data_IF_171436904002
#
_entry.id   IF_171436904002
#
_cell.length_a   1.000
_cell.length_b   1.000
_cell.length_c   1.000
_cell.angle_alpha   90.00
_cell.angle_beta   90.00
_cell.angle_gamma   90.00
#
_symmetry.space_group_name_H-M   'P 1'
#
loop_
_entity.id
_entity.type
_entity.pdbx_description
1 polymer ?
#
# COMPACT_ATOMS: atom_id res chain seq x y z
N UNK A 1 -14.53 -7.50 -14.53
CA UNK A 1 -14.36 -8.96 -14.15
C UNK A 1 -12.96 -9.18 -13.23
N UNK A 2 -13.00 -9.64 -12.28
CA UNK A 2 -11.69 -10.17 -11.13
C UNK A 2 -10.81 -11.00 -11.48
N UNK A 3 -10.24 -11.40 -11.57
CA UNK A 3 -9.18 -12.77 -11.67
C UNK A 3 -9.71 -13.51 -10.47
N UNK A 4 -10.29 -14.90 -10.45
CA UNK A 4 -10.43 -16.01 -9.62
C UNK A 4 -9.55 -15.97 -8.92
N UNK A 5 -9.15 -16.72 -7.88
CA UNK A 5 -8.41 -17.17 -6.83
C UNK A 5 -7.08 -18.15 -7.37
N UNK A 6 -8.54 -19.64 -8.05
CA UNK A 6 -7.29 -20.26 -8.81
C UNK A 6 -5.99 -19.91 -9.56
N UNK A 7 -6.66 -19.23 -10.64
CA UNK A 7 -5.65 -18.79 -11.87
C UNK A 7 -4.57 -17.83 -10.86
N UNK A 8 -4.63 -16.88 -9.82
CA UNK A 8 -3.47 -16.55 -9.45
C UNK A 8 -2.83 -17.64 -8.72
N UNK A 9 -3.22 -18.49 -7.82
CA UNK A 9 -2.54 -19.24 -7.41
C UNK A 9 -1.32 -20.20 -8.70
N UNK A 10 -2.25 -20.25 -9.50
CA UNK A 10 -1.46 -20.82 -10.76
C UNK A 10 -0.23 -20.18 -11.26
N UNK A 11 -1.05 -18.83 -11.61
CA UNK A 11 0.11 -17.72 -12.29
C UNK A 11 1.07 -17.66 -11.25
N UNK A 12 0.99 -17.72 -9.47
CA UNK A 12 2.23 -17.99 -8.37
C UNK A 12 3.02 -19.16 -8.75
N UNK A 13 2.28 -20.36 -8.78
CA UNK A 13 2.89 -21.34 -9.37
C UNK A 13 3.95 -21.64 -10.42
N UNK A 14 3.55 -21.00 -11.53
CA UNK A 14 4.23 -21.18 -12.70
C UNK A 14 5.15 -20.26 -12.58
N UNK A 15 5.13 -18.72 -11.81
CA UNK A 15 6.11 -17.88 -11.81
C UNK A 15 7.65 -18.22 -10.56
N UNK A 16 7.32 -19.13 -9.29
CA UNK A 16 7.90 -19.77 -8.31
C UNK A 16 8.64 -20.94 -9.58
N UNK A 17 8.22 -21.62 -10.29
CA UNK A 17 8.92 -22.62 -10.90
C UNK A 17 9.68 -21.82 -12.18
N UNK A 18 9.78 -20.74 -13.25
CA UNK A 18 10.29 -20.04 -13.65
C UNK A 18 11.79 -19.49 -12.59
N UNK A 19 11.05 -19.01 -11.87
CA UNK A 19 12.12 -18.22 -10.93
C UNK A 19 13.19 -19.07 -10.49
N UNK A 20 12.55 -20.50 -9.96
CA UNK A 20 14.08 -21.78 -9.94
C UNK A 20 14.70 -22.49 -10.51
N UNK A 21 13.91 -22.35 -11.95
CA UNK A 21 14.74 -22.63 -13.11
C UNK A 21 15.93 -21.69 -13.00
N UNK A 22 15.51 -20.70 -13.49
CA UNK A 22 16.21 -19.08 -14.03
C UNK A 22 17.45 -18.89 -12.64
N UNK A 23 17.27 -19.40 -11.86
CA UNK A 23 18.16 -18.84 -10.23
C UNK A 23 19.60 -18.37 -10.30
N UNK A 24 20.01 -19.55 -11.45
CA UNK A 24 21.22 -19.87 -11.26
C UNK A 24 22.16 -19.03 -12.75
N UNK A 25 21.27 -18.50 -13.47
CA UNK A 25 21.69 -18.28 -14.51
C UNK A 25 22.10 -16.40 -14.16
N UNK A 26 23.33 -16.35 -14.30
CA UNK A 26 24.00 -15.19 -14.09
C UNK A 26 23.79 -13.74 -14.86
N UNK A 27 23.17 -13.86 -16.38
CA UNK A 27 23.54 -12.91 -17.06
C UNK A 27 22.00 -11.75 -16.23
N UNK A 28 22.71 -10.71 -16.39
CA UNK A 28 22.38 -9.44 -15.99
C UNK A 28 20.58 -9.54 -16.29
N UNK A 29 19.89 -9.37 -17.67
CA UNK A 29 18.73 -9.48 -17.40
C UNK A 29 17.72 -10.31 -16.77
N UNK A 30 18.36 -11.88 -16.70
CA UNK A 30 17.59 -13.03 -16.41
C UNK A 30 17.67 -12.66 -14.37
N UNK A 31 18.54 -12.27 -14.38
CA UNK A 31 19.02 -11.98 -12.52
C UNK A 31 17.79 -10.60 -12.38
N UNK A 32 17.51 -10.09 -13.28
CA UNK A 32 16.34 -8.67 -12.85
C UNK A 32 15.10 -9.54 -13.39
N UNK A 33 15.07 -10.62 -13.93
CA UNK A 33 13.45 -11.09 -14.29
C UNK A 33 13.52 -12.42 -13.77
N UNK A 34 14.17 -12.51 -12.64
CA UNK A 34 14.12 -13.73 -11.77
C UNK A 34 13.83 -12.44 -9.94
N UNK A 35 14.07 -11.42 -10.19
CA UNK A 35 14.38 -11.21 -8.98
C UNK A 35 12.43 -10.21 -8.86
N UNK A 36 12.28 -9.91 -10.33
CA UNK A 36 10.87 -9.23 -10.72
C UNK A 36 9.32 -10.26 -10.66
N UNK A 37 9.85 -12.13 -10.81
CA UNK A 37 9.46 -12.57 -11.23
C UNK A 37 8.93 -13.02 -9.59
N UNK A 38 10.09 -13.55 -8.86
CA UNK A 38 9.55 -13.80 -7.49
C UNK A 38 8.94 -12.50 -6.39
N UNK A 39 8.60 -11.04 -6.93
CA UNK A 39 7.96 -9.88 -6.49
C UNK A 39 6.58 -10.40 -6.80
N UNK A 40 6.16 -10.49 -8.34
CA UNK A 40 5.02 -10.93 -9.08
C UNK A 40 4.38 -12.03 -8.48
N UNK A 41 5.38 -12.91 -8.04
CA UNK A 41 4.71 -14.69 -7.52
C UNK A 41 4.22 -14.36 -6.17
N UNK A 42 4.56 -13.12 -4.95
CA UNK A 42 4.17 -12.94 -3.72
C UNK A 42 2.83 -12.08 -3.65
N UNK A 43 2.81 -11.30 -4.81
CA UNK A 43 2.09 -10.43 -5.24
C UNK A 43 0.44 -11.42 -5.25
N UNK A 44 0.43 -12.55 -6.31
CA UNK A 44 -0.16 -13.09 -6.92
C UNK A 44 -0.62 -14.13 -5.93
N UNK A 45 0.35 -14.34 -4.98
CA UNK A 45 -0.12 -15.08 -3.62
C UNK A 45 -1.30 -14.47 -2.30
N UNK A 46 -0.84 -13.25 -2.52
CA UNK A 46 -1.39 -12.15 -1.57
C UNK A 46 -2.54 -11.88 -2.26
N UNK A 47 -3.04 -11.71 -3.80
CA UNK A 47 -4.45 -11.28 -4.61
C UNK A 47 -5.09 -12.69 -4.20
N UNK A 48 -4.56 -13.79 -4.45
CA UNK A 48 -5.47 -15.37 -4.29
C UNK A 48 -5.98 -15.34 -2.98
N UNK A 49 -5.00 -15.30 -1.77
CA UNK A 49 -5.55 -15.24 -0.60
C UNK A 49 -6.55 -14.33 -0.23
N UNK A 50 -6.07 -13.44 -0.84
CA UNK A 50 -7.37 -11.77 -0.50
C UNK A 50 -8.60 -12.17 -1.30
N UNK A 51 -8.44 -12.96 -2.48
CA UNK A 51 -9.88 -13.49 -3.39
C UNK A 51 -10.30 -14.61 -2.55
N UNK A 52 -9.87 -15.36 -1.69
CA UNK A 52 -10.37 -16.56 -1.40
C UNK A 52 -11.15 -16.55 0.02
N UNK A 53 -10.35 -15.20 0.89
CA UNK A 53 -10.73 -15.10 2.44
C UNK A 53 -12.43 -14.17 2.12
N UNK A 54 -12.37 -13.35 0.92
CA UNK A 54 -13.10 -12.45 0.05
C UNK A 54 -14.46 -13.67 -0.26
N UNK A 55 -14.36 -14.73 -0.55
CA UNK A 55 -15.44 -15.42 -0.92
C UNK A 55 -15.90 -15.75 0.42
N UNK A 56 -14.83 -16.55 1.41
CA UNK A 56 -15.55 -17.47 2.63
C UNK A 56 -16.45 -16.04 3.46
N UNK A 57 -15.67 -14.90 2.77
CA UNK A 57 -16.71 -13.60 4.26
C UNK A 57 -18.28 -13.36 3.63
N UNK A 58 -18.41 -13.92 2.14
CA UNK A 58 -19.84 -14.38 1.41
C UNK A 58 -20.93 -14.63 2.43
N UNK A 59 -20.56 -15.94 2.93
CA UNK A 59 -21.45 -16.68 3.63
C UNK A 59 -21.37 -16.11 5.04
N UNK A 60 -20.58 -15.43 5.65
CA UNK A 60 -21.34 -14.41 7.03
C UNK A 60 -21.73 -13.12 7.01
N UNK A 61 -23.34 -12.84 6.42
CA UNK A 61 -24.12 -11.93 6.75
C UNK A 61 -24.73 -12.01 7.64
N UNK A 62 -24.43 -12.99 8.85
CA UNK A 62 -25.67 -12.96 9.84
C UNK A 62 -25.23 -11.47 11.01
N UNK A 63 -26.28 -10.82 11.29
CA UNK A 63 -25.60 -9.58 12.11
C UNK A 63 -24.88 -7.97 11.48
N UNK A 64 -25.01 -8.50 10.55
CA UNK A 64 -23.86 -7.19 9.67
C UNK A 64 -24.75 -5.73 9.86
N UNK A 65 -26.25 -5.60 9.77
CA UNK A 65 -27.16 -4.77 10.06
C UNK A 65 -26.98 -4.24 11.38
N UNK A 66 -27.20 -5.41 12.39
CA UNK A 66 -27.28 -5.01 14.07
C UNK A 66 -25.71 -4.18 13.82
N UNK A 67 -24.50 -4.82 13.64
CA UNK A 67 -23.30 -4.24 13.97
C UNK A 67 -23.40 -2.99 13.56
N UNK A 68 -23.91 -2.78 12.17
CA UNK A 68 -23.73 -1.29 11.24
C UNK A 68 -24.73 -0.30 12.28
N UNK A 69 -26.05 -0.78 13.02
CA UNK A 69 -26.97 0.30 13.92
C UNK A 69 -25.77 0.71 15.49
N UNK A 70 -24.95 -0.88 16.07
CA UNK A 70 -24.30 -0.20 17.13
C UNK A 70 -23.31 0.51 16.40
N UNK A 71 -22.39 0.34 15.40
CA UNK A 71 -21.56 1.41 15.03
C UNK A 71 -22.36 2.44 15.06
N UNK A 72 -23.25 2.71 13.96
CA UNK A 72 -23.98 4.66 14.30
C UNK A 72 -24.01 4.66 15.54
N UNK A 73 -24.46 4.30 16.69
CA UNK A 73 -24.84 4.58 18.00
C UNK A 73 -22.87 5.26 18.25
N UNK A 74 -22.56 4.17 18.04
CA UNK A 74 -20.99 4.38 18.57
C UNK A 74 -20.57 5.68 18.24
N UNK A 75 -20.53 6.00 16.68
CA UNK A 75 -20.07 7.56 16.16
C UNK A 75 -20.78 8.25 16.94
N UNK A 76 -21.75 8.22 17.00
CA UNK A 76 -23.06 9.47 17.63
C UNK A 76 -22.73 9.72 18.93
N UNK A 77 -22.04 8.58 19.64
CA UNK A 77 -21.90 8.67 21.42
C UNK A 77 -20.39 9.05 21.51
N UNK A 78 -19.50 9.09 20.43
CA UNK A 78 -18.14 9.86 20.53
C UNK A 78 -18.40 11.22 19.37
N UNK A 79 -19.70 11.69 19.41
CA UNK A 79 -19.82 13.16 18.58
C UNK A 79 -19.19 13.25 17.12
N UNK A 80 -19.27 12.25 16.26
CA UNK A 80 -18.73 12.14 14.99
C UNK A 80 -19.42 13.07 14.15
N UNK A 81 -18.99 13.48 12.82
CA UNK A 81 -19.61 14.22 12.05
C UNK A 81 -20.64 13.05 11.30
N UNK A 82 -22.27 13.64 11.39
CA UNK A 82 -22.92 12.61 10.75
C UNK A 82 -23.06 12.42 9.11
N UNK A 83 -22.70 11.22 8.87
CA UNK A 83 -22.20 10.69 7.41
C UNK A 83 -23.80 11.44 6.67
N UNK A 84 -24.78 11.14 7.35
CA UNK A 84 -25.92 11.35 6.81
C UNK A 84 -26.44 12.61 6.35
N UNK A 85 -25.63 13.86 6.78
CA UNK A 85 -25.90 14.85 7.00
C UNK A 85 -24.33 15.39 5.84
N UNK A 86 -23.38 14.67 5.72
CA UNK A 86 -22.52 15.24 4.94
C UNK A 86 -22.80 14.57 3.32
N UNK A 87 -23.56 13.71 3.31
CA UNK A 87 -24.09 12.90 1.96
C UNK A 87 -25.29 13.68 1.70
N UNK A 88 -26.09 14.23 2.36
CA UNK A 88 -27.73 15.41 1.91
C UNK A 88 -26.43 16.51 1.36
N UNK A 89 -25.23 16.95 1.97
CA UNK A 89 -24.75 18.41 0.52
C UNK A 89 -25.03 17.82 -0.53
N UNK A 90 -24.58 16.62 -0.92
CA UNK A 90 -24.13 16.18 -2.13
C UNK A 90 -24.83 15.51 -3.03
N UNK A 91 -25.60 14.51 -2.60
CA UNK A 91 -26.78 13.43 -2.70
C UNK A 91 -27.03 14.16 -4.62
N UNK A 92 -27.49 15.01 -4.52
CA UNK A 92 -28.66 15.63 -5.61
C UNK A 92 -27.24 16.26 -6.96
N UNK A 93 -26.51 16.10 -6.31
CA UNK A 93 -25.61 17.04 -7.24
C UNK A 93 -25.00 15.68 -8.15
N UNK A 94 -25.23 15.26 -9.32
CA UNK A 94 -24.85 14.14 -10.09
C UNK A 94 -23.96 14.06 -10.54
N UNK A 95 -22.48 15.37 -10.96
CA UNK A 95 -21.15 15.54 -11.29
C UNK A 95 -20.26 15.39 -10.17
N UNK A 96 -20.73 15.17 -9.01
CA UNK A 96 -20.30 14.69 -7.76
C UNK A 96 -19.92 13.76 -7.35
N UNK A 97 -21.24 13.25 -7.15
CA UNK A 97 -21.53 11.68 -6.72
C UNK A 97 -21.18 10.96 -7.93
N UNK A 98 -20.81 10.94 -9.54
CA UNK A 98 -20.06 10.55 -10.04
C UNK A 98 -18.85 10.08 -10.35
N UNK A 99 -18.47 11.25 -9.43
CA UNK A 99 -16.33 11.78 -9.77
C UNK A 99 -16.53 10.75 -8.41
N UNK A 100 -17.13 10.73 -7.23
CA UNK A 100 -16.53 10.18 -6.24
C UNK A 100 -17.10 8.67 -6.17
N UNK A 101 -17.93 8.42 -7.26
CA UNK A 101 -18.16 6.20 -7.36
C UNK A 101 -16.84 6.01 -8.08
N UNK A 102 -16.45 6.73 -9.06
CA UNK A 102 -15.53 6.73 -10.51
C UNK A 102 -14.25 6.81 -9.11
N UNK A 103 -13.98 7.61 -8.70
CA UNK A 103 -12.53 7.63 -7.28
C UNK A 103 -12.93 6.44 -6.34
N UNK A 104 -14.11 5.95 -6.33
CA UNK A 104 -14.08 4.81 -5.20
C UNK A 104 -13.76 3.54 -5.91
N UNK A 105 -14.55 3.45 -6.90
CA UNK A 105 -14.38 2.44 -7.31
C UNK A 105 -12.86 2.04 -8.25
N UNK A 106 -12.27 3.21 -8.66
CA UNK A 106 -11.00 2.98 -9.79
C UNK A 106 -9.53 3.79 -9.34
N UNK A 107 -9.30 4.13 -8.47
CA UNK A 107 -8.61 4.72 -8.06
C UNK A 107 -7.32 4.23 -7.04
N UNK A 108 -7.91 3.58 -6.50
CA UNK A 108 -7.00 3.11 -5.12
C UNK A 108 -6.06 2.09 -5.73
N UNK A 109 -6.44 1.27 -6.60
CA UNK A 109 -5.94 0.08 -6.85
C UNK A 109 -4.64 0.30 -7.83
N UNK A 110 -4.83 1.22 -8.35
CA UNK A 110 -4.03 1.47 -9.65
C UNK A 110 -2.61 2.86 -9.06
N UNK A 111 -3.11 3.19 -7.74
CA UNK A 111 -2.49 4.22 -7.35
C UNK A 111 -1.27 2.86 -6.03
N UNK A 112 -2.46 2.41 -5.47
CA UNK A 112 -1.39 1.53 -5.18
C UNK A 112 -0.34 0.31 -5.61
N UNK A 113 -0.64 0.02 -6.92
CA UNK A 113 0.07 -0.66 -7.83
C UNK A 113 1.25 0.57 -8.41
N UNK A 114 0.94 1.57 -8.87
CA UNK A 114 2.20 2.77 -9.03
C UNK A 114 2.77 3.00 -7.79
N UNK A 115 2.63 2.67 -6.75
CA UNK A 115 3.08 2.88 -5.20
C UNK A 115 4.26 1.99 -5.62
N UNK A 116 3.66 0.59 -6.07
CA UNK A 116 4.66 -0.17 -5.44
C UNK A 116 6.04 -0.48 -6.95
N UNK A 117 5.41 0.02 -8.08
CA UNK A 117 6.63 0.10 -9.34
C UNK A 117 7.29 0.55 -9.23
N UNK A 118 7.16 2.07 -8.44
CA UNK A 118 7.63 3.07 -7.97
C UNK A 118 8.79 2.60 -7.40
N UNK A 119 8.68 1.84 -5.89
CA UNK A 119 9.53 1.87 -4.97
C UNK A 119 9.92 0.63 -5.80
N UNK A 120 10.07 -0.32 -6.66
CA UNK A 120 10.29 -1.64 -6.74
C UNK A 120 11.89 -0.87 -7.95
N UNK A 121 11.30 0.29 -8.80
CA UNK A 121 12.44 0.98 -9.73
C UNK A 121 13.18 1.69 -9.10
N UNK A 122 12.92 2.48 -8.17
CA UNK A 122 13.64 3.79 -8.13
C UNK A 122 14.13 3.38 -6.52
N UNK A 123 13.44 3.02 -5.14
CA UNK A 123 13.51 3.00 -3.88
C UNK A 123 13.27 1.36 -3.54
N UNK A 124 14.53 0.80 -4.37
CA UNK A 124 14.42 -0.85 -3.86
C UNK A 124 14.68 -1.19 -2.19
N UNK A 125 15.80 -0.45 -1.54
CA UNK A 125 16.00 -0.74 -0.10
C UNK A 125 14.70 -0.05 0.44
N UNK A 126 13.84 0.29 0.16
CA UNK A 126 12.33 0.64 0.63
C UNK A 126 11.36 -0.27 0.30
N UNK A 127 11.29 -0.66 -0.74
CA UNK A 127 9.99 -1.54 -1.38
C UNK A 127 9.59 -2.94 -0.34
N UNK A 128 10.77 -3.36 -0.35
CA UNK A 128 10.10 -4.59 0.51
C UNK A 128 9.38 -4.60 1.93
N UNK A 129 9.89 -3.42 2.66
CA UNK A 129 9.02 -2.69 3.51
C UNK A 129 7.82 -2.30 3.31
N UNK A 130 8.02 -1.37 3.06
CA UNK A 130 6.11 -1.06 2.20
C UNK A 130 5.14 -2.15 1.37
N UNK A 131 5.84 -3.07 0.94
CA UNK A 131 5.08 -4.32 0.55
C UNK A 131 5.04 -5.27 1.60
N UNK A 132 5.60 -5.33 2.71
CA UNK A 132 5.48 -6.03 3.71
C UNK A 132 4.21 -5.43 4.95
N UNK A 133 4.35 -4.12 4.96
CA UNK A 133 3.17 -3.45 5.56
C UNK A 133 1.96 -3.34 4.98
N UNK A 134 1.99 -3.21 3.61
CA UNK A 134 1.28 -3.40 2.47
C UNK A 134 0.04 -4.78 2.68
N UNK A 135 0.83 -5.75 3.00
CA UNK A 135 0.72 -7.08 3.16
C UNK A 135 -0.30 -7.57 3.97
N UNK A 136 0.13 -7.06 5.44
CA UNK A 136 -0.06 -7.10 7.09
C UNK A 136 -1.43 -6.54 7.17
N UNK A 137 -1.56 -5.13 6.71
CA UNK A 137 -2.44 -4.36 6.31
C UNK A 137 -3.62 -5.01 5.82
N UNK A 138 -3.38 -5.70 4.94
CA UNK A 138 -4.58 -6.24 4.38
C UNK A 138 -5.01 -7.89 4.86
N UNK A 139 -4.01 -8.56 5.29
CA UNK A 139 -4.33 -9.90 6.11
C UNK A 139 -5.31 -9.08 7.45
N UNK A 140 -4.69 -8.18 8.69
CA UNK A 140 -5.66 -7.69 9.39
C UNK A 140 -6.74 -7.32 8.99
N UNK A 141 -7.05 -6.01 8.11
CA UNK A 141 -8.55 -6.01 7.40
C UNK A 141 -9.55 -7.15 7.14
N UNK A 142 -8.66 -7.90 6.44
CA UNK A 142 -9.31 -9.40 6.07
C UNK A 142 -9.77 -10.21 7.36
N UNK A 143 -8.66 -10.62 7.87
CA UNK A 143 -9.16 -11.36 9.41
C UNK A 143 -10.42 -10.56 9.69
N UNK A 144 -10.02 -9.12 10.75
CA UNK A 144 -11.46 -8.48 11.09
C UNK A 144 -12.94 -8.97 10.31
N UNK A 145 -12.62 -8.09 8.71
CA UNK A 145 -13.93 -8.52 8.20
C UNK A 145 -14.61 -10.02 8.26
N UNK A 146 -13.64 -10.87 8.44
CA UNK A 146 -14.45 -12.34 8.26
C UNK A 146 -14.60 -12.17 9.82
N UNK A 147 -14.59 -11.75 10.49
CA UNK A 147 -14.87 -11.85 12.03
C UNK A 147 -15.78 -11.37 12.44
N UNK A 148 -15.82 -9.96 12.17
CA UNK A 148 -17.01 -9.03 12.31
C UNK A 148 -17.77 -8.52 11.06
N UNK A 149 -18.91 -9.11 10.44
CA UNK A 149 -19.70 -8.45 9.49
C UNK A 149 -20.08 -7.17 9.42
N UNK A 150 -19.57 -6.24 8.62
CA UNK A 150 -20.66 -4.82 8.67
C UNK A 150 -20.96 -4.52 7.97
N UNK A 151 -22.43 -3.82 7.59
CA UNK A 151 -23.20 -3.13 6.49
C UNK A 151 -22.57 -1.90 6.36
N UNK A 152 -22.16 -1.47 5.02
CA UNK A 152 -21.93 -0.15 4.85
C UNK A 152 -23.45 0.86 5.32
N UNK A 153 -23.07 2.07 5.48
CA UNK A 153 -24.55 3.24 5.40
C UNK A 153 -25.33 3.07 4.70
N UNK A 154 -25.11 2.88 3.11
CA UNK A 154 -26.49 3.04 2.49
C UNK A 154 -27.19 1.64 2.49
N UNK A 155 -27.01 0.95 3.36
CA UNK A 155 -27.90 -0.33 3.63
C UNK A 155 -29.05 -0.01 4.88
N UNK A 156 -28.62 1.06 5.10
CA UNK A 156 -29.76 1.80 6.44
C UNK A 156 -30.61 2.63 6.21
N UNK A 157 -31.46 2.31 4.73
CA UNK A 157 -32.40 3.59 4.44
C UNK A 157 -33.48 4.52 5.73
N UNK A 158 -33.12 3.55 6.56
CA UNK A 158 -34.06 3.91 7.49
C UNK A 158 -33.72 4.85 9.01
N UNK A 159 -32.28 5.41 8.80
CA UNK A 159 -31.14 6.25 9.33
C UNK A 159 -30.84 7.44 8.08
N UNK A 160 -31.65 7.71 7.19
CA UNK A 160 -31.60 8.56 5.94
C UNK A 160 -30.93 8.55 5.26
N UNK A 161 -29.91 7.56 5.00
CA UNK A 161 -29.18 7.21 3.72
C UNK A 161 -29.73 6.67 2.35
N UNK A 162 -28.97 7.60 1.62
CA UNK A 162 -29.43 7.14 0.09
C UNK A 162 -28.21 6.07 -0.77
N UNK A 163 -28.25 5.11 -1.22
CA UNK A 163 -27.71 4.05 -2.04
C UNK A 163 -27.15 5.29 -3.45
N UNK A 164 -26.06 6.07 -3.41
CA UNK A 164 -25.96 6.78 -4.63
C UNK A 164 -25.56 5.81 -6.18
N UNK A 165 -24.98 4.70 -5.77
CA UNK A 165 -24.78 3.93 -6.70
C UNK A 165 -25.91 3.15 -7.66
N UNK A 166 -26.89 3.43 -6.98
CA UNK A 166 -28.58 2.82 -7.47
C UNK A 166 -29.41 4.10 -7.97
N UNK A 167 -29.30 5.15 -6.89
CA UNK A 167 -29.80 6.45 -7.28
C UNK A 167 -29.23 6.95 -8.95
N UNK A 168 -27.88 6.40 -9.10
CA UNK A 168 -27.15 6.92 -10.14
C UNK A 168 -26.73 6.26 -11.70
N UNK A 169 -27.10 4.86 -11.36
CA UNK A 169 -26.64 3.70 -12.19
C UNK A 169 -25.29 3.24 -11.97
N UNK A 170 -24.67 3.94 -10.94
CA UNK A 170 -22.92 4.15 -10.51
C UNK A 170 -22.46 2.46 -9.95
N UNK A 171 -23.28 1.73 -9.70
CA UNK A 171 -22.91 0.65 -8.59
C UNK A 171 -21.57 0.34 -9.09
N UNK A 172 -20.50 0.41 -8.54
CA UNK A 172 -19.67 -0.56 -8.62
C UNK A 172 -19.13 -2.09 -8.07
N UNK A 173 -20.32 -2.66 -7.82
CA UNK A 173 -21.02 -3.69 -7.53
C UNK A 173 -21.37 -4.43 -8.59
N UNK A 174 -22.04 -3.99 -9.51
CA UNK A 174 -22.71 -5.35 -10.98
C UNK A 174 -24.41 -4.53 -10.48
N UNK A 175 -25.36 -4.87 -11.62
CA UNK A 175 -26.47 -4.76 -11.22
C UNK A 175 -26.99 -6.39 -11.40
N UNK A 176 -26.41 -7.36 -10.73
CA UNK A 176 -26.94 -8.77 -10.53
C UNK A 176 -26.62 -9.35 -9.31
N UNK A 177 -26.76 -8.74 -8.37
CA UNK A 177 -27.15 -10.24 -7.01
C UNK A 177 -25.93 -11.28 -6.15
N UNK A 178 -24.54 -10.84 -6.95
CA UNK A 178 -23.74 -12.00 -6.99
C UNK A 178 -22.32 -11.27 -6.26
N UNK A 179 -22.74 -9.63 -5.85
CA UNK A 179 -22.20 -8.86 -4.98
C UNK A 179 -22.59 -8.51 -3.31
N UNK A 180 -23.75 -8.96 -3.30
CA UNK A 180 -24.36 -8.55 -2.15
C UNK A 180 -23.64 -8.39 -1.09
N UNK A 181 -23.07 -9.85 -0.34
CA UNK A 181 -22.36 -10.40 0.91
C UNK A 181 -20.86 -9.97 0.74
N UNK A 182 -20.56 -9.24 -0.49
CA UNK A 182 -18.95 -8.37 -0.54
C UNK A 182 -19.16 -7.35 -0.37
N UNK A 183 -20.29 -6.84 -0.17
CA UNK A 183 -21.27 -5.07 0.28
C UNK A 183 -21.40 -5.51 2.01
N UNK A 184 -21.52 -6.44 2.65
CA UNK A 184 -21.48 -6.34 4.05
C UNK A 184 -20.04 -6.64 4.88
N UNK A 185 -18.91 -6.56 4.18
CA UNK A 185 -17.34 -6.28 4.66
C UNK A 185 -17.00 -4.92 4.99
N UNK A 186 -17.68 -3.89 5.38
CA UNK A 186 -17.79 -2.62 5.28
C UNK A 186 -16.34 -1.83 6.22
N UNK A 187 -16.08 -2.87 7.24
CA UNK A 187 -15.02 -2.62 8.49
C UNK A 187 -14.40 -3.48 8.32
N UNK A 188 -12.98 -3.66 8.43
CA UNK A 188 -12.27 -1.86 8.15
C UNK A 188 -12.33 -1.57 6.91
N UNK A 189 -12.08 -0.21 6.43
CA UNK A 189 -11.59 0.21 5.18
C UNK A 189 -10.27 -0.28 4.23
N UNK A 190 -10.55 -1.29 3.20
CA UNK A 190 -9.31 -0.96 2.71
C UNK A 190 -8.90 -0.04 1.92
N UNK A 191 -9.76 0.35 1.50
CA UNK A 191 -9.47 1.72 0.63
C UNK A 191 -9.00 2.61 1.57
N UNK A 192 -9.56 3.40 2.62
CA UNK A 192 -8.96 3.97 3.26
C UNK A 192 -7.48 3.21 4.18
N UNK A 193 -7.36 2.54 4.27
CA UNK A 193 -6.07 1.65 4.81
C UNK A 193 -4.96 1.82 3.46
N UNK A 194 -5.31 1.57 2.11
CA UNK A 194 -4.13 1.56 1.39
C UNK A 194 -4.16 3.26 0.61
N UNK A 195 -4.94 3.95 0.73
CA UNK A 195 -4.59 5.23 0.36
C UNK A 195 -3.83 5.93 1.43
N UNK A 196 -4.04 5.88 2.89
CA UNK A 196 -3.10 6.56 3.84
C UNK A 196 -1.56 5.84 3.41
N UNK A 197 -1.82 4.29 3.51
CA UNK A 197 -0.45 4.01 2.97
C UNK A 197 0.42 4.48 2.04
N UNK A 198 -0.44 5.09 0.71
CA UNK A 198 0.26 5.27 -0.60
C UNK A 198 0.40 7.13 -0.22
N UNK A 199 -0.28 7.39 0.81
CA UNK A 199 -0.08 9.27 0.98
C UNK A 199 1.47 9.32 1.82
N UNK A 200 1.33 8.36 3.10
CA UNK A 200 2.66 8.41 3.93
C UNK A 200 4.01 8.11 3.44
N UNK A 201 3.50 6.81 2.57
CA UNK A 201 4.72 6.27 1.91
C UNK A 201 5.43 7.54 1.22
N UNK A 202 4.51 7.62 0.26
CA UNK A 202 5.13 9.00 -0.92
C UNK A 202 5.77 10.44 0.30
N UNK A 203 5.21 10.48 1.01
CA UNK A 203 5.88 11.69 1.57
C UNK A 203 6.81 11.62 2.40
N UNK A 204 7.29 10.05 2.83
CA UNK A 204 8.38 9.93 3.76
C UNK A 204 9.25 9.63 2.70
N UNK A 205 9.14 8.69 1.56
CA UNK A 205 10.64 8.45 0.97
C UNK A 205 11.02 9.70 -0.63
N UNK A 206 9.54 10.26 -0.69
CA UNK A 206 9.74 11.15 -2.17
C UNK A 206 11.02 12.18 -1.37
N UNK A 207 12.03 13.03 -1.96
CA UNK A 207 12.11 14.29 -1.97
C UNK A 207 11.92 15.28 -2.61
N UNK A 208 10.95 15.28 -3.33
CA UNK A 208 10.07 16.76 -4.17
C UNK A 208 9.31 17.32 -3.36
N UNK A 209 9.53 18.82 -3.67
CA UNK A 209 8.40 19.17 -2.86
C UNK A 209 7.04 19.32 -3.36
N UNK A 210 6.60 18.66 -4.30
CA UNK A 210 5.09 18.19 -4.59
C UNK A 210 5.01 16.11 -3.55
N UNK A 211 5.23 16.46 -3.21
CA UNK A 211 5.29 14.72 -2.13
C UNK A 211 3.89 14.88 -1.31
N UNK A 212 3.87 16.52 -0.91
CA UNK A 212 1.91 16.61 0.17
C UNK A 212 1.13 16.41 -0.86
N UNK A 213 1.23 16.60 -2.37
CA UNK A 213 0.09 16.28 -2.62
C UNK A 213 -0.39 14.96 -2.44
N UNK A 214 0.32 14.02 -2.66
CA UNK A 214 -0.18 13.05 -2.41
C UNK A 214 -1.27 12.18 -1.22
N UNK A 215 -1.05 13.43 0.09
CA UNK A 215 -1.97 13.77 1.07
C UNK A 215 -3.56 13.68 0.36
N UNK A 216 -3.39 14.48 -0.53
CA UNK A 216 -4.82 14.34 -1.52
C UNK A 216 -5.57 12.92 -1.77
N UNK A 217 -4.87 11.95 -2.16
CA UNK A 217 -5.08 10.80 -2.14
C UNK A 217 -6.04 10.15 -0.41
N UNK A 218 -5.81 10.09 0.25
CA UNK A 218 -6.47 9.70 1.40
C UNK A 218 -7.21 10.61 1.64
N UNK A 219 -7.61 11.72 1.53
CA UNK A 219 -8.63 12.98 1.96
C UNK A 219 -9.82 12.91 0.83
N UNK A 220 -9.14 12.63 -0.08
CA UNK A 220 -10.24 12.40 -1.42
C UNK A 220 -11.01 10.58 -1.31
N UNK A 221 -10.24 9.65 -0.77
CA UNK A 221 -10.80 8.62 -0.86
C UNK A 221 -11.28 8.63 0.55
N UNK A 222 -10.96 9.31 1.99
CA UNK A 222 -12.33 9.24 2.93
C UNK A 222 -13.57 9.69 2.60
N UNK A 223 -13.40 11.50 1.90
CA UNK A 223 -14.47 12.43 2.04
C UNK A 223 -15.38 10.96 0.63
N UNK A 224 -14.60 10.23 -0.65
CA UNK A 224 -15.21 9.75 -1.69
C UNK A 224 -15.82 8.41 -0.78
N UNK A 225 -15.63 7.89 0.40
CA UNK A 225 -16.23 6.35 0.62
C UNK A 225 -17.31 7.07 1.97
N UNK A 226 -17.21 8.18 2.08
CA UNK A 226 -18.27 8.49 3.54
C UNK A 226 -19.40 9.23 3.12
N UNK A 227 -19.21 10.05 1.93
CA UNK A 227 -19.90 10.99 1.34
C UNK A 227 -20.93 9.86 0.65
N UNK A 228 -20.77 9.03 -0.65
CA UNK A 228 -21.30 7.74 -1.28
C UNK A 228 -21.94 6.91 -0.21
N UNK A 229 -22.01 7.19 0.67
CA UNK A 229 -21.80 5.97 2.17
C UNK A 229 -21.95 4.95 2.19
N UNK A 230 -20.12 4.01 1.83
CA UNK A 230 -19.99 2.90 1.44
C UNK A 230 -19.23 2.56 2.83
N UNK A 231 -18.84 3.56 3.73
CA UNK A 231 -18.01 3.05 4.89
C UNK A 231 -18.50 3.80 5.50
N UNK A 232 -18.27 3.47 7.07
CA UNK A 232 -18.15 4.74 8.40
C UNK A 232 -17.40 5.24 8.66
N UNK A 233 -17.33 6.39 9.53
CA UNK A 233 -15.36 7.18 9.64
C UNK A 233 -14.71 6.43 10.28
N UNK A 234 -15.37 5.30 11.45
CA UNK A 234 -14.96 4.37 12.57
C UNK A 234 -14.09 2.86 11.62
N UNK A 235 -14.66 3.02 9.86
CA UNK A 235 -14.24 1.80 9.35
C UNK A 235 -12.57 2.24 9.33
N UNK A 236 -12.49 3.63 8.54
CA UNK A 236 -11.14 4.15 8.20
C UNK A 236 -10.03 4.49 9.86
N UNK A 237 -10.90 4.61 10.71
CA UNK A 237 -9.84 4.76 11.53
C UNK A 237 -9.31 3.75 12.23
N UNK A 238 -10.49 2.52 11.92
CA UNK A 238 -9.50 0.94 12.35
C UNK A 238 -8.90 0.86 11.33
N UNK A 239 -9.16 0.81 10.06
CA UNK A 239 -7.89 1.07 9.11
C UNK A 239 -6.62 1.14 8.83
N UNK A 240 -7.11 2.46 9.70
CA UNK A 240 -5.04 3.32 9.67
C UNK A 240 -4.80 2.81 11.35
N UNK A 241 -5.45 2.15 12.20
CA UNK A 241 -5.06 1.43 13.39
C UNK A 241 -4.43 0.05 13.09
N UNK A 242 -5.00 -1.07 12.02
CA UNK A 242 -4.18 -2.04 11.79
C UNK A 242 -3.18 -1.36 10.61
N UNK A 243 -2.88 -0.49 9.88
CA UNK A 243 -1.94 0.05 9.20
C UNK A 243 -0.69 0.32 10.05
N UNK A 244 -0.87 1.17 11.19
CA UNK A 244 0.23 1.50 12.60
C UNK A 244 0.56 0.20 12.81
N UNK A 245 -0.37 -0.58 13.27
CA UNK A 245 0.20 -1.91 13.94
C UNK A 245 1.36 -3.25 13.08
N UNK A 246 0.59 -2.79 11.87
CA UNK A 246 1.30 -3.28 10.58
C UNK A 246 2.88 -3.25 10.29
N UNK A 247 3.02 -1.73 10.03
CA UNK A 247 4.28 -1.01 10.17
C UNK A 247 5.05 -1.45 11.63
N UNK A 248 4.63 -1.31 12.50
CA UNK A 248 5.29 -1.51 13.91
C UNK A 248 5.84 -2.78 13.94
N UNK A 249 4.84 -3.92 13.81
CA UNK A 249 5.13 -5.36 13.76
C UNK A 249 6.00 -5.67 12.76
N UNK A 250 6.79 -4.93 11.62
CA UNK A 250 7.33 -5.43 10.89
C UNK A 250 8.69 -4.86 10.83
N UNK A 251 8.57 -3.79 11.90
CA UNK A 251 10.14 -2.71 12.08
C UNK A 251 10.73 -4.03 13.50
N UNK A 252 9.43 -3.85 14.24
CA UNK A 252 9.88 -4.37 15.75
C UNK A 252 10.69 -6.34 14.81
N UNK A 253 9.82 -6.52 14.22
CA UNK A 253 10.13 -8.27 14.09
C UNK A 253 11.78 -8.25 12.99
N UNK A 254 12.14 -7.02 12.36
CA UNK A 254 13.43 -6.45 11.89
C UNK A 254 14.39 -6.33 12.67
N UNK A 255 13.96 -5.49 14.13
CA UNK A 255 15.27 -5.16 14.71
C UNK A 255 15.39 -6.38 15.53
N UNK A 256 14.03 -7.34 16.21
CA UNK A 256 14.37 -8.61 16.57
C UNK A 256 15.39 -9.03 15.80
N UNK A 257 14.88 -9.83 14.60
CA UNK A 257 16.01 -10.51 13.61
C UNK A 257 17.30 -10.14 13.64
N UNK A 258 17.58 -8.51 13.48
CA UNK A 258 18.92 -8.23 13.51
C UNK A 258 19.61 -8.23 14.37
N UNK A 259 19.21 -8.09 15.83
CA UNK A 259 19.52 -8.14 17.52
C UNK A 259 20.12 -9.87 17.47
N UNK A 260 18.78 -10.45 17.38
CA UNK A 260 19.42 -12.55 17.53
C UNK A 260 20.80 -12.77 16.43
N UNK A 261 21.11 -12.40 15.28
CA UNK A 261 21.98 -12.28 14.36
C UNK A 261 22.98 -11.95 14.95
N UNK A 262 23.48 -10.48 15.50
CA UNK A 262 24.39 -10.57 16.25
C UNK A 262 24.86 -11.17 17.56
N UNK A 263 23.88 -11.67 18.16
CA UNK A 263 23.97 -12.57 19.41
C UNK A 263 24.34 -13.49 19.36
N UNK A 264 23.99 -14.23 18.29
CA UNK A 264 24.29 -15.65 18.17
C UNK A 264 25.15 -15.62 17.02
N UNK A 265 26.14 -14.78 16.37
CA UNK A 265 27.48 -14.63 15.85
C UNK A 265 27.11 -15.39 14.30
N UNK A 266 27.21 -14.92 13.47
CA UNK A 266 27.92 -15.21 11.83
C UNK A 266 28.99 -14.60 12.64
N UNK A 267 29.68 -14.52 13.61
CA UNK A 267 31.18 -14.36 13.59
C UNK A 267 32.30 -15.07 12.78
N UNK A 268 32.35 -16.06 11.69
CA UNK A 268 33.20 -15.99 10.78
C UNK A 268 32.52 -16.11 9.16
N UNK A 269 32.58 -15.62 8.67
CA UNK A 269 32.27 -16.04 7.19
C UNK A 269 33.17 -17.24 6.55
N UNK A 270 34.44 -17.30 7.05
CA UNK A 270 35.05 -18.13 6.61
C UNK A 270 34.59 -19.76 6.85
N UNK A 271 33.36 -19.95 8.20
CA UNK A 271 33.10 -21.38 8.24
C UNK A 271 31.42 -21.61 7.66
N UNK A 272 31.54 -20.59 6.57
CA UNK A 272 30.30 -21.31 5.52
C UNK A 272 30.68 -21.38 4.13
N UNK A 273 31.69 -21.56 3.69
CA UNK A 273 32.59 -21.78 2.53
C UNK A 273 32.12 -20.94 1.45
N UNK A 274 31.49 -19.97 1.95
CA UNK A 274 30.78 -18.63 1.12
C UNK A 274 31.95 -17.75 0.67
N UNK A 275 33.37 -17.73 0.62
CA UNK A 275 34.10 -16.90 -0.43
C UNK A 275 32.86 -15.99 -1.26
N UNK A 276 32.45 -15.02 -0.90
CA UNK A 276 32.15 -13.87 -1.40
C UNK A 276 33.52 -13.38 -2.31
N UNK A 277 34.09 -13.57 -3.51
CA UNK A 277 34.88 -13.43 -4.15
C UNK A 277 34.04 -11.81 -4.57
N UNK A 278 34.37 -11.19 -3.84
CA UNK A 278 34.71 -9.59 -3.63
C UNK A 278 34.99 -9.24 -5.94
N UNK A 279 33.58 -8.96 -6.02
CA UNK A 279 33.78 -8.57 -7.53
C UNK A 279 34.98 -7.52 -6.87
N UNK A 280 35.85 -7.70 -7.98
CA UNK A 280 36.91 -6.86 -7.73
C UNK A 280 36.97 -5.78 -8.79
N UNK A 281 36.90 -4.43 -8.41
CA UNK A 281 37.09 -3.63 -8.61
C UNK A 281 38.11 -3.37 -9.08
N UNK A 282 38.19 -3.63 -10.46
CA UNK A 282 39.59 -3.16 -11.35
C UNK A 282 39.49 -1.37 -12.09
N UNK A 283 39.36 -1.01 -11.26
CA UNK A 283 39.59 0.38 -11.31
C UNK A 283 40.78 0.63 -10.59
N UNK A 284 41.48 1.32 -11.11
CA UNK A 284 43.22 1.85 -11.19
C UNK A 284 42.28 3.77 -10.68
N UNK A 285 42.30 3.71 -9.07
CA UNK A 285 42.07 5.22 -8.87
C UNK A 285 43.77 5.88 -9.21
N UNK A 286 43.49 6.81 -9.87
CA UNK A 286 44.93 7.20 -9.40
C UNK A 286 44.50 8.78 -8.28
N UNK A 287 45.48 8.81 -7.67
CA UNK A 287 46.06 9.10 -6.70
C UNK A 287 45.90 10.70 -6.71
N UNK A 288 45.00 11.55 -7.10
CA UNK A 288 44.44 12.70 -6.61
C UNK A 288 45.21 13.61 -6.00
N UNK A 289 46.74 14.02 -6.48
CA UNK A 289 47.41 14.78 -5.45
C UNK A 289 46.82 16.23 -5.61
N UNK A 290 46.84 17.34 -3.89
CA UNK A 290 46.34 18.45 -4.23
C UNK A 290 47.46 19.39 -4.46
N UNK A 291 46.94 20.02 -5.51
CA UNK A 291 48.17 20.77 -6.43
C UNK A 291 48.70 21.69 -5.32
N UNK A 292 49.65 22.18 -4.65
CA UNK A 292 50.08 23.32 -3.56
C UNK A 292 50.67 24.28 -4.74
N UNK A 293 49.35 25.24 -4.31
CA UNK A 293 49.48 26.72 -4.79
C UNK A 293 51.32 27.47 -3.92
N UNK A 294 51.95 27.39 -5.18
CA UNK A 294 53.17 27.69 -4.80
C UNK A 294 52.96 29.90 -4.51
N UNK A 295 53.29 30.40 -3.40
CA UNK A 295 52.93 31.83 -3.34
C UNK A 295 54.47 31.69 -3.82
N UNK A 296 54.50 32.50 -4.77
CA UNK A 296 56.25 33.31 -5.57
C UNK A 296 55.99 34.93 -4.39
N UNK A 297 56.33 35.28 -3.82
CA UNK A 297 57.22 36.35 -3.34
C UNK A 297 58.55 37.03 -4.50
N UNK A 298 58.33 37.62 -5.26
CA UNK A 298 59.26 38.13 -5.95
C UNK A 298 59.22 39.86 -5.35
N UNK A 299 60.23 40.45 -5.41
CA UNK A 299 60.80 41.81 -5.31
C UNK A 299 60.92 42.87 -6.36
N UNK A 300 60.22 43.77 -5.68
CA UNK A 300 60.66 45.61 -6.57
C UNK A 300 61.46 45.34 -7.47
N UNK A 301 61.10 46.08 -8.62
CA UNK A 301 61.53 46.69 -9.75
C UNK A 301 60.86 47.94 -10.14
N UNK A 302 61.63 49.47 -10.01
CA UNK A 302 61.18 50.33 -10.69
C UNK A 302 61.06 50.59 -12.28
N UNK A 303 60.82 52.00 -12.58
CA UNK A 303 61.32 52.89 -13.42
C UNK A 303 60.10 52.91 -15.20
N UNK A 304 59.89 54.03 -14.85
CA UNK A 304 59.52 55.01 -15.45
C UNK A 304 58.99 54.87 -16.84
N UNK A 305 57.99 55.88 -17.24
CA UNK A 305 58.39 56.60 -18.83
C UNK A 305 57.42 56.64 -19.64
N UNK A 306 56.99 57.68 -19.87
CA UNK A 306 55.82 58.56 -20.87
C UNK A 306 54.32 57.79 -20.73
#
# INVERSE_FOLDING_TARGET
>A
MWLPYEYAFEIAAALVVLVVVCWRIEQRGVRIAVATGRELAVVMVLYGVWQYIRELAITKTKGAIENAHRLWNLERDLHLPSEVSLQRVFIDNKPIMQFLNIYYGGVHVPAAGALLIWLFWRHRNRFASVRTTFALTIAGCLTMQALVPMAPPRFLPVLGFVDAGLKYHLSVYGQGGSGVSNELAAMPSLHVGWSVLVGIAVVAISTSRWRWLALLHPFLTIASVTITANHWWLDGAVAAMILALAWASQHGIRGWVGRYRSDHGDGDPARFGMANEAVGSDDPAEPYAPAAVAVSTAPGGQRSGR
#
